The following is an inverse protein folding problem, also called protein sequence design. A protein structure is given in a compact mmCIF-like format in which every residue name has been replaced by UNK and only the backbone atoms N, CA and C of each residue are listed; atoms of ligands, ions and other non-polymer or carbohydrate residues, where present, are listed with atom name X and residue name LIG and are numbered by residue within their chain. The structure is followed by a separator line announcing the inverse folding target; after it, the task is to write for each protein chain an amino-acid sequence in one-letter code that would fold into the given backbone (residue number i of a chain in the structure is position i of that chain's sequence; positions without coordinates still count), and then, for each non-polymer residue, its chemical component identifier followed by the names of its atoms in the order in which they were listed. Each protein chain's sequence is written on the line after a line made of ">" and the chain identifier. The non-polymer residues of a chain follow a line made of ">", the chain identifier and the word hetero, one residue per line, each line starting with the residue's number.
data_IF_109575381560
#
_entry.id   IF_109575381560
#
_cell.length_a   1.000
_cell.length_b   1.000
_cell.length_c   1.000
_cell.angle_alpha   90.00
_cell.angle_beta   90.00
_cell.angle_gamma   90.00
#
_symmetry.space_group_name_H-M   'P 1'
#
loop_
_entity.id
_entity.type
_entity.pdbx_description
1 polymer ?
#
# COMPACT_ATOMS: atom_id res chain seq x y z
N UNK A 1 -1.26 18.19 -3.98
CA UNK A 1 -0.67 17.74 -4.22
C UNK A 1 -1.56 15.92 -4.06
N UNK A 2 -1.18 15.19 -5.21
CA UNK A 2 -2.45 13.88 -5.20
C UNK A 2 -1.33 12.70 -4.43
N UNK A 3 -1.87 11.81 -3.89
CA UNK A 3 -1.19 10.56 -2.96
C UNK A 3 -0.32 10.04 -4.61
N UNK A 4 -0.80 10.06 -5.74
CA UNK A 4 0.16 9.66 -6.42
C UNK A 4 1.71 10.00 -6.72
N UNK A 5 1.54 11.62 -6.56
CA UNK A 5 2.41 12.81 -6.91
C UNK A 5 3.45 12.15 -5.16
N UNK A 6 2.64 12.53 -4.34
CA UNK A 6 3.85 12.17 -3.04
C UNK A 6 4.19 11.13 -3.03
N UNK A 7 3.97 9.75 -3.73
CA UNK A 7 4.74 8.80 -3.45
C UNK A 7 5.44 9.00 -4.71
N UNK A 8 5.67 9.44 -6.20
CA UNK A 8 6.75 9.44 -7.15
C UNK A 8 7.67 10.18 -6.72
N UNK A 9 7.06 11.34 -6.10
CA UNK A 9 8.09 12.32 -4.94
C UNK A 9 9.25 11.84 -4.48
N UNK A 10 8.69 10.91 -3.19
CA UNK A 10 9.95 9.92 -2.40
C UNK A 10 10.17 8.93 -3.33
N UNK A 11 9.54 8.25 -4.13
CA UNK A 11 10.56 7.48 -5.02
C UNK A 11 11.98 7.60 -5.48
N UNK A 12 11.73 9.23 -6.73
CA UNK A 12 12.20 9.64 -7.55
C UNK A 12 13.70 10.19 -6.21
N UNK A 13 13.26 10.72 -4.73
CA UNK A 13 14.13 11.10 -4.21
C UNK A 13 15.17 10.19 -3.54
N UNK A 14 14.28 8.66 -3.21
CA UNK A 14 15.46 7.96 -2.65
C UNK A 14 16.20 7.66 -3.72
N UNK A 15 15.73 7.17 -5.33
CA UNK A 15 16.68 7.45 -6.19
C UNK A 15 17.94 8.16 -6.54
N UNK A 16 17.55 9.43 -6.02
CA UNK A 16 18.98 10.62 -5.77
C UNK A 16 19.25 10.32 -4.75
N UNK A 17 18.89 10.04 -3.70
CA UNK A 17 19.65 9.33 -2.06
C UNK A 17 20.71 8.13 -2.81
N UNK A 18 20.37 7.80 -2.95
CA UNK A 18 21.47 6.38 -3.33
C UNK A 18 22.56 6.79 -4.01
N UNK A 19 22.10 7.60 -5.24
CA UNK A 19 23.51 8.03 -6.11
C UNK A 19 24.54 9.19 -5.08
N UNK A 20 23.51 9.83 -4.16
CA UNK A 20 24.66 10.42 -3.17
C UNK A 20 25.81 9.53 -2.68
N UNK A 21 26.85 10.19 -3.00
CA UNK A 21 28.65 9.86 -2.00
C UNK A 21 28.02 9.66 -0.64
N UNK A 22 28.33 8.23 -0.04
CA UNK A 22 28.08 8.13 1.02
C UNK A 22 28.97 8.01 2.29
N UNK A 23 28.77 9.48 2.61
CA UNK A 23 30.04 10.35 3.06
C UNK A 23 30.46 9.97 4.52
N UNK A 24 29.23 9.26 4.86
CA UNK A 24 29.38 9.11 6.79
C UNK A 24 29.15 7.48 7.02
N UNK A 25 29.58 6.70 5.80
CA UNK A 25 29.71 5.36 6.45
C UNK A 25 31.40 5.15 6.07
N UNK A 26 31.90 4.63 7.14
CA UNK A 26 33.32 4.02 6.94
C UNK A 26 33.77 3.37 5.06
N UNK A 27 34.49 3.82 4.80
CA UNK A 27 35.28 3.50 3.65
C UNK A 27 34.93 2.04 3.21
N UNK A 28 33.56 1.82 1.78
CA UNK A 28 33.19 0.28 1.67
C UNK A 28 35.02 -0.50 1.18
N UNK A 29 35.02 -1.47 1.95
CA UNK A 29 36.49 -2.09 1.99
C UNK A 29 37.07 -2.65 0.75
N UNK A 30 37.88 -1.36 -0.25
CA UNK A 30 38.60 -1.71 -1.53
C UNK A 30 38.96 -3.29 -1.73
N UNK A 31 38.83 -3.81 -1.29
CA UNK A 31 39.16 -5.43 -1.36
C UNK A 31 38.54 -6.12 -2.48
N UNK A 32 37.09 -5.75 -2.55
CA UNK A 32 35.95 -6.88 -3.47
C UNK A 32 36.66 -6.71 -4.87
N UNK A 33 37.08 -7.89 -5.65
CA UNK A 33 37.19 -7.53 -6.44
C UNK A 33 36.21 -7.28 -7.77
N UNK A 34 36.41 -6.16 -8.26
CA UNK A 34 35.62 -5.35 -9.19
C UNK A 34 36.36 -6.14 -10.82
N UNK A 35 34.84 -6.69 -10.63
CA UNK A 35 35.34 -7.70 -12.00
C UNK A 35 35.78 -6.80 -13.00
N UNK A 36 36.78 -6.98 -13.98
CA UNK A 36 37.51 -6.54 -15.16
C UNK A 36 36.54 -5.02 -15.14
N UNK A 37 37.19 -4.05 -14.81
CA UNK A 37 36.48 -2.93 -15.91
C UNK A 37 37.25 -2.37 -16.47
N UNK A 38 36.79 -2.14 -18.03
CA UNK A 38 37.35 -1.51 -18.50
C UNK A 38 37.68 -0.56 -18.68
N UNK A 39 38.80 -0.06 -19.07
CA UNK A 39 39.29 1.32 -19.10
C UNK A 39 38.89 1.97 -20.38
N UNK A 40 39.39 3.20 -20.57
CA UNK A 40 38.36 4.25 -21.75
C UNK A 40 39.10 3.79 -23.02
N UNK A 41 40.51 3.70 -22.33
CA UNK A 41 40.99 2.65 -23.72
C UNK A 41 40.44 1.62 -24.30
N UNK A 42 40.34 0.76 -23.70
CA UNK A 42 39.99 -0.85 -24.24
C UNK A 42 38.34 -0.50 -25.01
N UNK A 43 37.39 0.55 -23.79
CA UNK A 43 36.16 0.71 -24.53
C UNK A 43 36.06 1.23 -25.82
N UNK A 44 36.96 2.19 -26.21
CA UNK A 44 37.39 2.85 -27.27
C UNK A 44 37.92 1.80 -28.52
N UNK A 45 38.10 0.73 -28.17
CA UNK A 45 38.46 -0.22 -29.21
C UNK A 45 37.45 -1.02 -29.87
N UNK A 46 35.96 -1.06 -29.11
CA UNK A 46 35.29 -1.64 -30.01
C UNK A 46 34.32 -1.30 -30.54
N UNK A 47 33.68 -2.42 -31.04
CA UNK A 47 32.68 -2.32 -32.71
C UNK A 47 31.84 -1.12 -32.10
N UNK A 48 31.10 -0.45 -33.59
CA UNK A 48 30.24 0.36 -32.51
C UNK A 48 28.87 -0.74 -32.80
N UNK A 49 28.84 -1.83 -33.40
CA UNK A 49 27.47 -2.71 -32.77
C UNK A 49 27.68 -3.42 -31.36
N UNK A 50 28.83 -3.61 -30.89
CA UNK A 50 29.55 -3.79 -29.08
C UNK A 50 28.91 -2.75 -28.34
N UNK A 51 29.23 -1.80 -29.06
CA UNK A 51 29.04 -0.39 -28.38
C UNK A 51 27.09 -0.39 -27.98
N UNK A 52 26.40 -0.50 -29.30
CA UNK A 52 24.95 -0.60 -29.29
C UNK A 52 24.12 -1.31 -28.52
N UNK A 53 24.68 -2.89 -28.99
CA UNK A 53 23.76 -4.17 -28.24
C UNK A 53 24.52 -3.47 -26.91
N UNK A 54 25.05 -3.20 -25.86
CA UNK A 54 24.75 -3.48 -24.67
C UNK A 54 24.65 -2.07 -23.89
N UNK A 55 23.46 -1.04 -24.84
CA UNK A 55 22.99 -0.70 -24.31
C UNK A 55 23.50 0.16 -22.68
N UNK A 56 24.47 0.92 -23.19
CA UNK A 56 25.44 1.37 -22.07
C UNK A 56 25.04 2.80 -21.47
N UNK A 57 23.84 2.81 -21.58
CA UNK A 57 22.97 3.80 -20.69
C UNK A 57 23.52 3.98 -18.78
N UNK A 58 23.95 2.69 -18.76
CA UNK A 58 24.40 2.78 -17.26
C UNK A 58 25.43 3.24 -16.66
N UNK A 59 26.75 3.43 -17.71
CA UNK A 59 27.53 3.78 -17.49
C UNK A 59 27.69 5.73 -18.07
N UNK A 60 26.24 6.26 -18.64
CA UNK A 60 26.35 7.52 -19.26
C UNK A 60 26.79 8.21 -17.89
N UNK A 61 27.46 9.13 -18.02
CA UNK A 61 27.92 10.02 -17.08
C UNK A 61 27.31 11.06 -16.31
N UNK A 62 26.21 11.40 -17.69
CA UNK A 62 24.80 12.32 -17.07
C UNK A 62 23.88 11.65 -16.01
N UNK A 63 23.41 10.50 -16.05
CA UNK A 63 22.78 9.83 -15.41
C UNK A 63 23.06 9.32 -14.09
N UNK A 64 25.08 9.07 -14.15
CA UNK A 64 25.56 8.89 -12.89
C UNK A 64 25.58 9.83 -11.99
N UNK A 65 25.32 10.72 -12.18
CA UNK A 65 25.72 12.55 -11.31
C UNK A 65 24.47 12.78 -11.07
N UNK A 66 24.05 13.35 -10.04
CA UNK A 66 22.43 13.95 -9.59
C UNK A 66 22.86 15.53 -10.30
N UNK A 67 21.57 15.86 -10.99
CA UNK A 67 21.47 17.37 -11.47
C UNK A 67 20.92 18.00 -10.43
N UNK A 68 20.61 19.53 -10.20
CA UNK A 68 20.59 20.26 -9.48
C UNK A 68 19.34 20.02 -9.30
N UNK A 69 18.32 19.64 -10.26
CA UNK A 69 16.96 19.79 -10.19
C UNK A 69 16.58 18.12 -9.16
N UNK A 70 17.70 17.18 -9.31
CA UNK A 70 17.35 15.74 -8.77
C UNK A 70 17.72 16.63 -6.72
N UNK A 71 18.20 16.81 -6.69
CA UNK A 71 18.90 17.46 -5.25
C UNK A 71 17.83 18.60 -5.03
N UNK A 72 17.31 19.64 -5.29
CA UNK A 72 15.83 19.93 -5.39
C UNK A 72 14.64 19.39 -5.20
N UNK A 73 14.41 17.94 -6.10
CA UNK A 73 13.36 17.04 -5.73
C UNK A 73 13.81 16.10 -4.35
N UNK A 74 14.87 16.16 -3.84
CA UNK A 74 15.39 15.44 -2.61
C UNK A 74 14.74 16.43 -1.63
N UNK A 75 15.22 17.48 -1.76
CA UNK A 75 15.23 18.62 -0.87
C UNK A 75 13.73 18.61 -0.49
N UNK A 76 12.62 19.44 -1.26
CA UNK A 76 11.46 18.66 -1.79
C UNK A 76 11.01 17.97 -0.58
N UNK A 77 11.62 16.48 -0.92
CA UNK A 77 10.54 15.39 -0.13
C UNK A 77 10.71 15.47 1.08
N UNK A 78 12.41 15.98 1.49
CA UNK A 78 12.55 15.94 2.94
C UNK A 78 12.14 17.01 3.65
N UNK A 79 11.49 18.68 2.85
CA UNK A 79 10.43 19.04 3.72
C UNK A 79 9.25 18.70 4.10
N UNK A 80 8.33 18.15 2.88
CA UNK A 80 7.35 17.74 2.72
C UNK A 80 7.51 16.37 3.87
N UNK A 81 8.31 15.37 4.38
CA UNK A 81 8.24 14.38 5.39
C UNK A 81 8.39 15.27 6.40
N UNK A 82 8.32 16.11 6.82
CA UNK A 82 8.09 17.16 8.45
C UNK A 82 6.69 17.16 8.79
N UNK A 83 6.06 17.15 7.64
CA UNK A 83 4.59 17.15 7.80
C UNK A 83 4.06 16.38 8.63
N UNK A 84 4.78 14.72 8.38
CA UNK A 84 4.28 13.47 9.29
C UNK A 84 4.56 13.64 10.33
N UNK A 85 3.69 13.80 11.46
CA UNK A 85 4.15 14.20 12.75
C UNK A 85 4.90 12.89 13.87
N UNK A 86 4.33 11.44 13.24
CA UNK A 86 5.05 10.51 13.79
C UNK A 86 6.16 10.18 13.21
N UNK A 87 8.24 10.11 13.82
CA UNK A 87 8.96 9.72 13.15
C UNK A 87 9.21 7.91 12.75
N UNK A 88 8.03 7.26 13.72
CA UNK A 88 8.06 5.91 13.34
C UNK A 88 7.36 5.46 11.45
N UNK A 89 6.38 6.81 11.46
CA UNK A 89 5.93 6.47 10.01
C UNK A 89 6.72 7.17 8.98
N UNK A 90 7.67 8.34 9.07
CA UNK A 90 8.29 8.96 8.53
C UNK A 90 9.48 7.91 7.99
N UNK A 91 10.00 6.91 8.99
CA UNK A 91 11.13 5.99 8.50
C UNK A 91 10.19 4.83 7.93
N UNK A 92 9.52 4.44 7.95
CA UNK A 92 8.57 3.41 7.45
C UNK A 92 8.54 4.17 6.17
N UNK A 93 7.68 5.41 5.70
CA UNK A 93 7.64 5.86 4.38
C UNK A 93 8.90 5.99 3.57
N UNK A 94 10.16 6.65 4.17
CA UNK A 94 11.19 6.32 3.75
C UNK A 94 12.04 5.14 3.34
N UNK A 95 12.03 4.00 3.94
CA UNK A 95 12.32 2.77 4.02
C UNK A 95 11.77 1.81 2.80
N UNK A 96 10.13 2.43 3.09
CA UNK A 96 9.76 1.76 1.12
C UNK A 96 9.95 2.45 0.23
N UNK A 97 9.89 3.70 0.19
CA UNK A 97 10.68 4.40 -0.67
C UNK A 97 12.14 4.23 -1.32
N UNK A 98 12.92 4.09 -0.64
CA UNK A 98 14.08 3.12 -0.69
C UNK A 98 14.29 1.86 -1.08
N UNK A 99 12.79 0.73 -0.95
CA UNK A 99 13.04 -0.37 -1.58
C UNK A 99 12.49 -0.27 -2.95
N UNK A 100 11.47 0.76 -3.33
CA UNK A 100 11.05 0.87 -4.73
C UNK A 100 12.29 1.49 -5.53
N UNK A 101 12.99 2.25 -4.95
CA UNK A 101 14.52 2.79 -5.31
C UNK A 101 15.46 1.65 -5.96
N UNK A 102 14.91 0.19 -5.44
CA UNK A 102 16.42 -1.05 -5.63
C UNK A 102 17.32 -1.45 -4.63
N UNK A 103 16.74 -0.38 -3.39
CA UNK A 103 17.40 -0.43 -2.65
C UNK A 103 17.51 -2.22 -1.17
N UNK A 104 17.15 -1.60 -0.57
CA UNK A 104 16.42 -2.57 0.48
C UNK A 104 15.52 -3.43 0.71
N UNK A 105 14.91 -4.57 -0.14
CA UNK A 105 13.60 -5.04 0.71
C UNK A 105 12.88 -4.33 1.62
N UNK A 106 11.40 -3.66 1.92
CA UNK A 106 10.85 -3.35 2.53
C UNK A 106 10.76 -4.29 3.81
N UNK A 107 10.42 -5.11 3.52
CA UNK A 107 9.89 -6.49 4.47
C UNK A 107 10.87 -7.18 5.07
N UNK A 108 12.36 -7.19 4.54
CA UNK A 108 13.62 -7.33 5.09
C UNK A 108 14.04 -5.79 6.08
N UNK A 109 13.34 -4.56 5.97
CA UNK A 109 13.45 -3.55 6.85
C UNK A 109 12.48 -3.37 7.42
N UNK A 110 11.41 -4.01 7.28
CA UNK A 110 10.31 -4.18 8.58
C UNK A 110 10.91 -5.12 9.77
N UNK A 111 11.49 -6.32 9.25
CA UNK A 111 11.83 -7.66 10.17
C UNK A 111 13.31 -6.93 10.87
N UNK A 112 14.19 -6.80 9.98
CA UNK A 112 15.67 -6.30 10.59
C UNK A 112 15.88 -5.08 11.08
N UNK A 113 15.16 -4.10 11.24
CA UNK A 113 15.83 -2.30 11.35
C UNK A 113 14.82 -2.26 12.28
N UNK A 114 13.38 -2.18 12.45
CA UNK A 114 12.69 -1.83 12.81
C UNK A 114 11.31 -2.94 14.00
N UNK A 115 12.18 -4.46 13.55
CA UNK A 115 11.56 -5.13 14.33
C UNK A 115 9.75 -5.50 14.27
N UNK A 116 9.33 -4.78 13.08
CA UNK A 116 7.87 -4.88 13.00
C UNK A 116 7.29 -5.74 11.70
N UNK A 117 6.27 -6.52 12.11
CA UNK A 117 5.35 -6.86 10.41
C UNK A 117 5.71 -6.07 9.54
N UNK A 118 5.47 -6.56 8.32
CA UNK A 118 5.25 -6.07 6.58
C UNK A 118 4.23 -5.03 6.77
N UNK A 119 2.57 -5.60 7.41
CA UNK A 119 1.15 -5.25 7.39
C UNK A 119 1.88 -3.90 8.10
N UNK A 120 2.30 -3.53 9.47
CA UNK A 120 2.56 -2.63 10.65
C UNK A 120 3.29 -1.69 9.77
N UNK A 121 4.17 -2.14 8.81
CA UNK A 121 5.01 -1.26 8.13
C UNK A 121 4.29 -0.50 6.78
N UNK A 122 3.31 -0.96 6.47
CA UNK A 122 2.85 -0.96 4.96
C UNK A 122 1.45 0.37 5.49
N UNK A 123 0.89 -0.23 6.61
CA UNK A 123 -0.06 0.88 7.29
C UNK A 123 0.62 2.40 7.77
N UNK A 124 1.73 2.30 8.40
CA UNK A 124 2.54 3.09 8.92
C UNK A 124 3.38 3.86 7.29
N UNK A 125 3.17 3.20 6.45
CA UNK A 125 4.06 3.94 5.02
C UNK A 125 2.41 4.63 4.46
N UNK A 126 1.55 4.17 4.31
CA UNK A 126 -0.05 4.89 4.13
C UNK A 126 -0.30 5.75 5.00
N UNK A 127 -0.36 6.02 6.30
CA UNK A 127 -0.82 6.42 7.12
C UNK A 127 0.20 8.10 6.76
N UNK A 128 1.71 8.12 6.90
CA UNK A 128 2.44 9.09 6.66
C UNK A 128 2.02 9.41 5.26
N UNK A 129 1.67 8.88 4.40
CA UNK A 129 1.31 9.66 2.65
C UNK A 129 -0.24 10.56 2.62
N UNK A 130 -0.82 9.49 3.53
CA UNK A 130 -2.94 10.69 4.02
C UNK A 130 -2.30 11.65 4.55
N UNK A 131 -1.40 11.86 6.11
CA UNK A 131 -1.21 12.94 6.07
C UNK A 131 -0.59 14.01 5.64
N UNK A 132 0.20 13.88 4.94
CA UNK A 132 0.83 14.52 3.74
C UNK A 132 0.20 15.02 2.78
N UNK A 133 -0.82 14.27 2.57
CA UNK A 133 -2.41 14.48 1.23
C UNK A 133 -3.02 15.52 2.07
N UNK A 134 -3.48 15.43 3.34
CA UNK A 134 -4.31 15.86 3.98
C UNK A 134 -3.73 17.39 4.44
N UNK A 135 -2.04 17.54 4.88
CA UNK A 135 -1.67 18.47 5.06
C UNK A 135 -1.85 19.50 3.63
N UNK A 136 -1.74 19.29 2.43
CA UNK A 136 -2.01 19.63 1.41
C UNK A 136 -3.57 20.08 0.41
N UNK A 137 -4.17 19.23 1.41
CA UNK A 137 -6.03 19.72 0.84
C UNK A 137 -6.63 20.18 1.60
N UNK A 138 -6.50 20.29 2.84
CA UNK A 138 -7.22 21.05 4.08
C UNK A 138 -6.88 22.31 4.80
N UNK A 139 -8.00 22.96 5.43
CA UNK A 139 -7.30 23.84 6.31
C UNK A 139 -6.29 23.98 6.90
N UNK A 140 -5.06 24.31 7.39
CA UNK A 140 -4.03 24.04 7.83
C UNK A 140 -3.01 23.42 9.06
N UNK A 141 -4.53 23.05 10.50
CA UNK A 141 -3.83 22.90 11.72
C UNK A 141 -4.81 22.39 12.25
N UNK A 142 -6.75 21.71 12.10
CA UNK A 142 -7.82 21.45 12.77
C UNK A 142 -7.91 20.50 13.48
N UNK A 143 -7.43 19.43 12.55
CA UNK A 143 -7.94 17.80 12.49
C UNK A 143 -6.87 16.95 11.93
N UNK A 144 -5.42 17.00 12.21
CA UNK A 144 -4.68 15.76 11.38
C UNK A 144 -4.63 14.58 12.12
N UNK A 145 -4.94 14.94 14.03
CA UNK A 145 -4.80 13.89 14.40
C UNK A 145 -5.99 12.91 14.39
N UNK A 146 -6.25 12.44 13.23
CA UNK A 146 -6.96 10.92 12.77
C UNK A 146 -6.27 10.13 13.17
N UNK A 147 -5.94 9.48 14.62
CA UNK A 147 -5.34 8.28 15.03
C UNK A 147 -6.40 6.94 14.57
N UNK A 148 -6.21 6.62 12.77
CA UNK A 148 -6.72 5.66 12.19
C UNK A 148 -6.05 4.42 13.41
N UNK A 149 -6.74 3.17 13.73
CA UNK A 149 -6.75 2.56 14.59
C UNK A 149 -5.30 2.45 14.81
N UNK A 150 -4.50 2.27 15.58
CA UNK A 150 -3.44 1.86 15.96
C UNK A 150 -3.42 0.35 15.52
N UNK A 151 -2.50 0.09 14.42
CA UNK A 151 -1.12 -0.96 15.15
C UNK A 151 -2.40 -2.25 15.16
N UNK A 152 -3.44 -2.36 14.39
CA UNK A 152 -4.43 -3.47 14.38
C UNK A 152 -3.99 -4.25 13.03
N UNK A 153 -4.07 -5.68 12.62
CA UNK A 153 -4.03 -6.10 11.52
C UNK A 153 -4.91 -5.36 10.64
N UNK A 154 -4.55 -4.81 9.31
CA UNK A 154 -5.21 -4.99 8.02
C UNK A 154 -6.39 -5.45 8.25
N UNK A 155 -7.64 -5.01 8.19
CA UNK A 155 -8.52 -5.56 8.04
C UNK A 155 -9.02 -6.86 6.93
N UNK A 156 -9.37 -8.11 6.95
CA UNK A 156 -9.21 -8.99 5.97
C UNK A 156 -9.96 -8.39 4.57
N UNK A 157 -8.90 -8.67 3.44
CA UNK A 157 -9.26 -7.90 2.40
C UNK A 157 -10.50 -9.04 1.96
N UNK A 158 -11.25 -8.83 2.44
CA UNK A 158 -12.84 -9.40 2.25
C UNK A 158 -13.24 -8.43 0.90
N UNK A 159 -12.42 -8.00 -0.14
CA UNK A 159 -12.68 -8.31 -1.39
C UNK A 159 -12.74 -9.38 -1.63
N UNK A 160 -14.55 -9.43 -2.45
CA UNK A 160 -14.92 -11.08 -3.00
C UNK A 160 -13.85 -11.61 -4.14
N UNK A 161 -12.68 -12.19 -3.16
CA UNK A 161 -11.80 -13.15 -4.15
C UNK A 161 -12.83 -14.20 -3.86
N UNK A 162 -13.86 -14.16 -4.30
CA UNK A 162 -14.81 -15.47 -5.37
C UNK A 162 -13.73 -16.66 -5.71
N UNK A 163 -13.92 -17.09 -4.56
CA UNK A 163 -13.26 -19.02 -4.63
C UNK A 163 -14.18 -19.75 -5.49
N UNK A 164 -13.88 -19.43 -6.54
CA UNK A 164 -14.30 -20.09 -7.94
C UNK A 164 -14.64 -21.92 -7.58
N UNK A 165 -13.99 -22.36 -6.18
CA UNK A 165 -13.72 -23.81 -5.15
C UNK A 165 -15.78 -24.43 -5.23
N UNK A 166 -16.18 -24.49 -6.36
CA UNK A 166 -17.42 -24.71 -6.42
C UNK A 166 -17.28 -26.02 -4.61
N UNK A 167 -18.29 -25.58 -3.82
CA UNK A 167 -17.98 -26.61 -2.40
C UNK A 167 -19.04 -27.68 -2.79
N UNK A 168 -18.18 -28.74 -2.83
CA UNK A 168 -18.56 -30.00 -3.24
C UNK A 168 -19.64 -30.49 -1.84
N UNK A 169 -21.01 -30.51 -2.88
CA UNK A 169 -22.06 -31.15 -1.64
C UNK A 169 -22.48 -32.32 -2.49
N UNK A 170 -23.34 -33.26 -1.57
CA UNK A 170 -23.69 -34.26 -2.28
C UNK A 170 -25.26 -34.13 -2.94
N UNK A 171 -25.80 -33.98 -3.78
CA UNK A 171 -26.98 -34.20 -4.64
C UNK A 171 -28.05 -33.64 -3.47
N UNK A 172 -28.02 -34.57 -2.49
CA UNK A 172 -29.18 -34.40 -1.64
C UNK A 172 -28.56 -33.67 -0.32
N UNK A 173 -27.68 -33.14 -0.25
CA UNK A 173 -27.31 -32.08 0.75
C UNK A 173 -28.30 -30.76 1.07
N UNK A 174 -29.20 -30.85 1.74
CA UNK A 174 -30.05 -29.70 2.14
C UNK A 174 -29.07 -28.87 3.11
N UNK A 175 -29.37 -27.17 2.78
CA UNK A 175 -28.83 -26.43 3.46
C UNK A 175 -29.04 -26.45 4.83
N UNK A 176 -27.71 -26.23 5.69
CA UNK A 176 -28.53 -26.00 7.28
C UNK A 176 -28.50 -24.72 7.84
N UNK A 177 -29.82 -24.63 6.88
CA UNK A 177 -30.32 -23.32 7.73
C UNK A 177 -31.44 -23.08 7.39
N UNK A 178 -31.94 -24.20 6.57
CA UNK A 178 -34.11 -24.71 7.17
C UNK A 178 -34.15 -24.36 8.72
N UNK A 179 -34.42 -23.24 8.87
CA UNK A 179 -35.10 -22.77 10.04
C UNK A 179 -36.17 -23.78 9.97
N UNK A 180 -37.18 -24.15 11.13
CA UNK A 180 -37.62 -25.17 11.67
C UNK A 180 -38.69 -24.98 10.56
N UNK A 181 -39.25 -26.23 9.81
CA UNK A 181 -40.74 -25.68 8.93
C UNK A 181 -41.76 -26.34 9.80
N UNK A 182 -41.43 -26.74 11.13
CA UNK A 182 -42.61 -26.89 11.88
C UNK A 182 -42.93 -25.55 12.82
N UNK A 183 -42.12 -24.71 12.72
CA UNK A 183 -42.39 -23.20 13.23
C UNK A 183 -43.06 -22.36 12.27
N UNK A 184 -43.39 -23.10 11.20
CA UNK A 184 -44.17 -21.95 9.89
C UNK A 184 -45.92 -22.37 10.14
N UNK A 185 -46.29 -22.59 11.53
CA UNK A 185 -47.62 -22.88 11.49
C UNK A 185 -48.04 -21.08 11.44
N UNK A 186 -48.99 -20.88 10.07
CA UNK A 186 -49.60 -19.87 10.36
C UNK A 186 -50.89 -20.12 10.68
N UNK A 187 -51.34 -20.89 11.19
CA UNK A 187 -53.08 -21.64 11.47
C UNK A 187 -53.51 -20.08 12.64
N UNK A 188 -53.25 -19.25 13.47
CA UNK A 188 -53.08 -18.52 14.25
C UNK A 188 -53.93 -17.35 13.51
N UNK A 189 -52.77 -16.83 12.66
CA UNK A 189 -53.74 -15.96 11.87
C UNK A 189 -54.48 -15.94 10.87
N UNK A 190 -54.65 -17.07 10.19
CA UNK A 190 -56.33 -17.36 9.54
C UNK A 190 -57.25 -17.32 10.55
N UNK A 191 -57.16 -17.89 11.72
CA UNK A 191 -58.22 -18.05 12.67
C UNK A 191 -58.50 -16.45 13.30
N UNK A 192 -57.13 -15.63 13.34
CA UNK A 192 -57.79 -14.23 13.59
C UNK A 192 -58.60 -13.08 12.60
N UNK A 193 -58.04 -13.92 11.31
CA UNK A 193 -58.67 -13.28 9.64
C UNK A 193 -60.23 -13.23 9.72
N UNK A 194 -60.35 -14.98 10.11
CA UNK A 194 -61.90 -15.41 10.46
C UNK A 194 -62.58 -14.84 11.18
N UNK A 195 -62.34 -14.82 12.05
CA UNK A 195 -62.68 -13.60 13.58
C UNK A 195 -63.24 -12.49 12.98
N UNK A 196 -62.36 -11.97 12.14
CA UNK A 196 -62.22 -10.57 12.15
C UNK A 196 -63.33 -10.40 10.63
N UNK A 197 -63.55 -10.61 9.76
CA UNK A 197 -64.41 -11.58 8.54
C UNK A 197 -66.21 -11.66 9.41
N UNK A 198 -65.90 -12.20 10.51
CA UNK A 198 -67.64 -12.54 11.30
C UNK A 198 -67.63 -11.23 11.80
N UNK A 199 -66.74 -10.11 12.31
CA UNK A 199 -67.04 -8.68 12.98
C UNK A 199 -67.41 -7.73 11.95
N UNK A 200 -66.68 -7.56 10.64
CA UNK A 200 -67.43 -6.93 10.08
C UNK A 200 -68.71 -7.48 9.44
N UNK A 201 -68.96 -9.00 8.91
CA UNK A 201 -70.39 -9.32 9.00
C UNK A 201 -71.46 -8.95 9.60
N UNK A 202 -71.24 -8.69 10.94
CA UNK A 202 -72.23 -8.40 11.72
C UNK A 202 -72.32 -6.75 12.31
N UNK A 203 -71.17 -5.93 11.85
CA UNK A 203 -71.51 -4.73 11.08
C UNK A 203 -72.01 -4.60 10.37
N UNK A 204 -72.11 -5.22 9.25
CA UNK A 204 -72.80 -4.77 8.28
C UNK A 204 -74.42 -5.64 8.21
N UNK A 205 -74.44 -6.41 8.86
CA UNK A 205 -76.10 -6.49 9.09
C UNK A 205 -77.11 -5.83 10.15
N UNK A 206 -76.18 -4.80 10.74
CA UNK A 206 -76.94 -4.26 11.78
C UNK A 206 -76.51 -2.21 11.32
N UNK A 207 -76.41 -2.01 10.17
CA UNK A 207 -76.38 -0.90 9.45
C UNK A 207 -77.52 -1.14 8.25
#
# INVERSE_FOLDING_TARGET
>A
MNEGQIIELFIRAAEVDRKLPDTARPAQAKAINYGYIHDTGDINGWSAEDKHANNWSWLDPKKLRNTTNDMGLWEAAMEVIKLVPSEKNRRALWAWAISEAGGKAFAKWCRNVEGISRQLGDYRKNSAVKCIFLAFSRKPLQHNDFGDERDLQNHPEIEDKKSNIGVWRADDAKPSLDFDADLRDFSWADAQNARRREREARKREAA
#
